data_IF_430939762345
#
_entry.id   IF_430939762345
#
_cell.length_a   1.000
_cell.length_b   1.000
_cell.length_c   1.000
_cell.angle_alpha   90.00
_cell.angle_beta   90.00
_cell.angle_gamma   90.00
#
_symmetry.space_group_name_H-M   'P 1'
#
loop_
_entity.id
_entity.type
_entity.pdbx_description
1 polymer ?
#
# COMPACT_ATOMS: atom_id res chain seq x y z
N UNK A 1 -4.08 -3.61 -20.37
CA UNK A 1 -3.63 -4.62 -20.28
C UNK A 1 -4.00 -5.80 -19.23
N UNK A 2 -4.19 -6.61 -19.56
CA UNK A 2 -4.24 -7.65 -18.63
C UNK A 2 -2.92 -7.71 -17.69
N UNK A 3 -2.75 -8.16 -16.37
CA UNK A 3 -1.36 -8.37 -15.81
C UNK A 3 -1.47 -8.93 -15.12
N UNK A 4 -0.77 -9.98 -14.71
CA UNK A 4 -0.57 -11.24 -13.55
C UNK A 4 0.47 -10.42 -12.81
N UNK A 5 -0.06 -10.23 -11.35
CA UNK A 5 0.73 -9.66 -10.16
C UNK A 5 0.70 -10.72 -8.84
N UNK A 6 1.72 -10.86 -8.38
CA UNK A 6 1.79 -11.03 -7.54
C UNK A 6 1.46 -9.92 -6.25
N UNK A 7 0.93 -9.74 -5.63
CA UNK A 7 0.87 -8.77 -4.26
C UNK A 7 2.11 -9.01 -3.12
N UNK A 8 3.01 -7.92 -3.19
CA UNK A 8 4.11 -8.29 -1.85
C UNK A 8 3.67 -7.01 -0.90
N UNK A 9 3.31 -6.33 -1.11
CA UNK A 9 3.10 -4.78 -0.34
C UNK A 9 1.43 -4.20 -0.37
N UNK A 10 1.21 -4.22 0.26
CA UNK A 10 -0.39 -3.36 0.53
C UNK A 10 -0.26 -2.29 1.88
N UNK A 11 -0.90 -1.54 1.77
CA UNK A 11 -0.44 -0.08 2.01
C UNK A 11 -1.79 0.10 3.08
N UNK A 12 -1.48 0.90 4.10
CA UNK A 12 -2.87 1.44 4.75
C UNK A 12 -3.69 2.40 4.24
N UNK A 13 -4.68 2.54 4.16
CA UNK A 13 -5.48 3.39 3.37
C UNK A 13 -4.82 5.09 3.97
N UNK A 14 -4.80 5.77 3.19
CA UNK A 14 -4.81 7.00 3.28
C UNK A 14 -5.91 7.90 2.65
N UNK A 15 -6.02 8.91 3.73
CA UNK A 15 -7.30 9.59 3.40
C UNK A 15 -6.83 10.24 1.71
N UNK A 16 -8.27 10.30 1.08
CA UNK A 16 -7.69 11.34 -0.07
C UNK A 16 -9.06 11.98 -0.55
N UNK A 17 -8.67 12.84 -0.68
CA UNK A 17 -9.99 13.92 -1.14
C UNK A 17 -11.38 13.88 -2.48
N UNK A 18 -10.47 12.99 -3.42
CA UNK A 18 -10.85 12.48 -4.60
C UNK A 18 -11.63 10.73 -4.34
N UNK A 19 -11.20 9.97 -3.49
CA UNK A 19 -11.61 9.10 -3.50
C UNK A 19 -11.57 8.24 -1.81
N UNK A 20 -12.04 9.20 -1.20
CA UNK A 20 -12.13 9.30 0.16
C UNK A 20 -10.61 8.48 1.24
N UNK A 21 -10.25 7.46 0.69
CA UNK A 21 -9.61 6.49 0.80
C UNK A 21 -8.71 5.88 -0.06
N UNK A 22 -7.44 6.16 -0.11
CA UNK A 22 -6.78 5.61 -1.19
C UNK A 22 -5.58 4.48 -0.61
N UNK A 23 -5.33 3.11 -1.32
CA UNK A 23 -4.27 2.57 -0.68
C UNK A 23 -3.19 2.00 -2.05
N UNK A 24 -1.57 1.86 -1.57
CA UNK A 24 -0.40 1.78 -2.78
C UNK A 24 -0.60 -0.16 -2.73
N UNK A 25 -0.60 -0.80 -3.82
CA UNK A 25 -0.01 -2.09 -3.81
C UNK A 25 0.79 -1.90 -4.87
N UNK A 26 2.15 -2.74 -3.85
CA UNK A 26 2.75 -3.27 -5.17
C UNK A 26 2.73 -4.96 -5.02
N UNK A 27 3.80 -5.10 -5.85
CA UNK A 27 3.89 -6.26 -5.98
C UNK A 27 5.11 -6.92 -7.06
N UNK A 28 4.91 -8.43 -7.91
CA UNK A 28 5.86 -8.96 -8.96
C UNK A 28 5.24 -9.50 -9.87
N UNK A 29 5.44 -8.67 -11.21
CA UNK A 29 4.93 -9.59 -12.40
C UNK A 29 5.40 -10.92 -12.73
N UNK A 30 5.02 -11.84 -13.01
CA UNK A 30 5.34 -13.01 -13.69
C UNK A 30 6.68 -12.97 -14.09
N UNK A 31 7.44 -12.11 -14.77
CA UNK A 31 8.81 -12.04 -14.89
C UNK A 31 9.51 -11.65 -13.56
N UNK A 32 9.20 -11.38 -12.55
CA UNK A 32 9.74 -10.99 -11.33
C UNK A 32 9.83 -9.66 -10.77
N UNK A 33 9.67 -8.86 -12.28
CA UNK A 33 10.17 -7.00 -12.26
C UNK A 33 9.09 -6.45 -11.22
N UNK A 34 9.21 -5.34 -10.72
CA UNK A 34 8.25 -4.95 -10.18
C UNK A 34 7.00 -4.00 -10.38
N UNK A 35 6.18 -4.34 -10.02
CA UNK A 35 5.03 -3.13 -10.34
C UNK A 35 4.23 -2.57 -9.20
N UNK A 36 4.09 -0.91 -9.21
CA UNK A 36 3.14 -0.38 -8.25
C UNK A 36 1.76 0.20 -8.43
N UNK A 37 0.63 -0.67 -8.31
CA UNK A 37 -0.44 -0.04 -8.48
C UNK A 37 -0.90 1.19 -7.49
N UNK A 38 -1.23 2.28 -7.99
CA UNK A 38 -1.42 3.72 -7.27
C UNK A 38 -2.29 4.77 -8.12
N UNK A 39 -3.28 5.32 -7.50
CA UNK A 39 -4.49 4.91 -6.87
C UNK A 39 -4.80 3.85 -6.84
N UNK A 40 -4.91 2.55 -5.67
CA UNK A 40 -6.49 2.05 -5.31
C UNK A 40 -7.24 2.59 -4.37
N UNK A 41 -8.34 3.22 -4.85
CA UNK A 41 -9.54 3.56 -3.80
C UNK A 41 -10.08 2.16 -3.09
N UNK A 42 -9.71 2.22 -1.67
CA UNK A 42 -9.67 1.17 -0.48
C UNK A 42 -11.23 0.70 -0.72
N UNK A 43 -11.96 1.18 -0.95
CA UNK A 43 -13.50 0.24 -1.19
C UNK A 43 -13.43 -0.48 -2.32
N UNK A 44 -12.40 -0.41 -3.20
CA UNK A 44 -12.29 -1.13 -4.46
C UNK A 44 -11.68 -2.71 -4.04
N UNK A 45 -10.40 -2.98 -2.94
CA UNK A 45 -10.28 -3.52 -2.22
C UNK A 45 -10.71 -4.42 -1.32
N UNK A 46 -11.48 -3.72 -0.65
CA UNK A 46 -12.60 -4.21 0.22
C UNK A 46 -14.00 -4.34 -0.18
N UNK A 47 -14.80 -5.51 -0.13
CA UNK A 47 -15.57 -5.83 -0.36
C UNK A 47 -17.08 -5.38 0.62
N UNK A 48 -18.56 -5.16 0.84
CA UNK A 48 -19.19 -4.99 1.49
C UNK A 48 -19.44 -5.54 2.89
N UNK A 49 -18.11 -6.11 3.41
CA UNK A 49 -18.14 -6.28 4.55
C UNK A 49 -16.65 -6.49 5.31
N UNK A 50 -16.39 -5.54 4.82
CA UNK A 50 -14.40 -5.44 4.91
C UNK A 50 -13.34 -6.72 4.66
N UNK A 51 -14.66 -7.65 3.85
CA UNK A 51 -13.22 -9.08 3.25
C UNK A 51 -12.74 -8.20 2.05
N UNK A 52 -11.59 -8.25 2.51
CA UNK A 52 -10.47 -8.15 0.96
C UNK A 52 -10.57 -9.08 0.07
N UNK A 53 -10.74 -8.45 -1.60
CA UNK A 53 -10.60 -8.99 -2.25
C UNK A 53 -9.47 -10.16 -3.04
N UNK A 54 -8.26 -9.99 -2.19
CA UNK A 54 -6.97 -10.29 -2.27
C UNK A 54 -5.66 -9.93 -1.21
N UNK A 55 -5.17 -11.37 -0.74
CA UNK A 55 -4.25 -11.06 0.03
C UNK A 55 -2.89 -10.71 -0.49
N UNK A 56 -1.97 -10.41 0.54
CA UNK A 56 -0.71 -10.26 0.53
C UNK A 56 -0.18 -11.62 0.22
N UNK A 57 0.85 -11.87 -0.97
CA UNK A 57 1.16 -12.70 -1.67
C UNK A 57 0.71 -13.94 -2.46
N UNK A 58 -0.97 -13.44 -2.80
CA UNK A 58 -1.85 -13.93 -3.71
C UNK A 58 -1.48 -13.42 -4.93
N UNK A 59 -1.40 -14.23 -5.94
CA UNK A 59 -1.93 -13.87 -7.59
C UNK A 59 -2.87 -13.01 -7.81
N UNK A 60 -2.77 -12.14 -8.44
CA UNK A 60 -4.31 -11.38 -8.87
C UNK A 60 -3.89 -11.28 -10.26
N UNK A 61 -4.91 -11.41 -11.21
CA UNK A 61 -4.82 -10.99 -12.62
C UNK A 61 -5.66 -9.60 -12.76
N UNK A 62 -5.48 -8.61 -13.40
CA UNK A 62 -6.08 -7.60 -13.48
C UNK A 62 -5.82 -6.62 -14.46
N UNK A 63 -6.48 -5.78 -15.68
CA UNK A 63 -6.45 -4.70 -16.66
C UNK A 63 -6.09 -3.81 -16.01
N UNK A 64 -4.63 -3.41 -15.88
CA UNK A 64 -3.54 -2.17 -15.31
C UNK A 64 -3.20 -1.65 -17.16
N UNK A 65 -3.40 -0.45 -16.35
CA UNK A 65 -2.84 0.70 -17.31
C UNK A 65 -1.43 1.55 -16.86
N UNK A 66 -1.04 1.82 -17.81
CA UNK A 66 0.54 2.89 -16.98
C UNK A 66 -0.01 4.47 -16.47
N UNK A 67 0.42 4.76 -15.68
CA UNK A 67 -0.26 6.09 -15.03
C UNK A 67 0.44 7.45 -15.57
N UNK A 68 0.00 8.40 -16.90
CA UNK A 68 0.53 9.07 -17.47
C UNK A 68 1.14 10.44 -16.16
N UNK A 69 0.40 10.36 -14.92
CA UNK A 69 0.70 11.84 -13.82
C UNK A 69 1.76 11.23 -12.92
N UNK A 70 2.56 10.03 -13.28
CA UNK A 70 3.26 9.62 -12.30
C UNK A 70 4.39 8.80 -13.04
N UNK A 71 5.62 9.78 -12.99
CA UNK A 71 6.78 9.71 -13.96
C UNK A 71 7.59 8.29 -13.34
N UNK A 72 6.89 7.96 -11.91
CA UNK A 72 8.01 6.59 -11.94
C UNK A 72 7.70 5.44 -12.60
N UNK A 73 8.65 5.09 -13.10
CA UNK A 73 8.73 3.39 -14.72
C UNK A 73 7.48 2.18 -13.69
N UNK A 74 7.75 2.07 -12.56
CA UNK A 74 6.50 1.18 -12.27
C UNK A 74 5.52 1.37 -11.65
N UNK A 75 4.75 2.73 -12.40
CA UNK A 75 3.39 3.33 -11.98
C UNK A 75 2.57 2.92 -13.09
N UNK A 76 1.59 2.01 -12.25
CA UNK A 76 -0.21 1.71 -12.97
C UNK A 76 -1.03 1.92 -12.25
N UNK A 77 -1.95 1.99 -12.89
CA UNK A 77 -3.29 2.17 -11.91
C UNK A 77 -4.01 0.84 -12.77
N UNK A 78 -4.98 0.55 -11.88
CA UNK A 78 -6.46 -0.74 -12.24
C UNK A 78 -7.12 0.17 -13.39
N UNK A 79 -7.35 -0.01 -14.83
CA UNK A 79 -8.15 0.54 -15.63
C UNK A 79 -9.52 -0.26 -15.91
N UNK A 80 -9.85 -1.22 -15.43
CA UNK A 80 -11.03 -1.96 -15.23
C UNK A 80 -10.88 -3.07 -13.89
N UNK A 81 -11.87 -3.07 -12.70
CA UNK A 81 -11.49 -3.40 -11.65
C UNK A 81 -12.33 -4.90 -12.27
N UNK A 82 -13.33 -4.86 -12.94
CA UNK A 82 -14.61 -5.84 -13.25
C UNK A 82 -13.65 -7.51 -13.92
N UNK A 83 -12.33 -7.35 -13.92
CA UNK A 83 -11.42 -8.00 -14.46
C UNK A 83 -10.81 -8.61 -13.63
N UNK A 84 -10.70 -8.24 -12.63
CA UNK A 84 -9.77 -8.83 -11.35
C UNK A 84 -10.37 -10.19 -11.29
N UNK A 85 -9.50 -11.09 -11.11
CA UNK A 85 -9.25 -12.61 -11.10
C UNK A 85 -8.47 -12.88 -9.67
N UNK A 86 -8.40 -13.68 -8.63
CA UNK A 86 -7.84 -14.09 -8.11
C UNK A 86 -7.16 -15.25 -7.85
N UNK A 87 -5.77 -16.11 -7.96
CA UNK A 87 -5.61 -17.28 -7.52
C UNK A 87 -5.98 -17.53 -6.07
N UNK A 88 -6.66 -19.20 -6.13
CA UNK A 88 -7.15 -19.90 -5.09
C UNK A 88 -5.98 -19.63 -4.08
N UNK A 89 -5.15 -20.28 -4.29
CA UNK A 89 -3.09 -19.84 -2.92
C UNK A 89 -2.65 -19.25 -2.92
N UNK A 90 -2.94 -19.03 -1.76
CA UNK A 90 -1.67 -17.92 -1.24
C UNK A 90 -0.58 -18.73 -1.24
N UNK A 91 0.59 -17.92 -2.22
CA UNK A 91 2.08 -18.22 -2.43
C UNK A 91 2.88 -18.23 -0.82
N UNK A 92 3.38 -19.93 -1.14
CA UNK A 92 3.92 -19.71 0.44
C UNK A 92 3.36 -20.25 1.36
N UNK A 93 1.84 -20.83 1.23
CA UNK A 93 1.12 -21.34 2.61
C UNK A 93 1.18 -22.42 2.42
N UNK A 94 1.70 -23.03 3.44
CA UNK A 94 1.34 -24.86 3.56
C UNK A 94 1.00 -25.20 5.03
N UNK A 95 -0.50 -25.42 4.66
CA UNK A 95 -1.07 -25.65 6.04
C UNK A 95 -1.34 -25.03 6.97
N UNK A 96 -0.54 -24.51 8.00
CA UNK A 96 -0.62 -23.49 9.03
C UNK A 96 0.66 -22.49 9.05
N UNK A 97 1.46 -23.27 8.29
CA UNK A 97 3.31 -22.37 7.91
C UNK A 97 2.82 -21.45 6.60
N UNK A 98 4.66 -20.89 6.40
CA UNK A 98 4.55 -19.86 5.47
C UNK A 98 6.18 -20.88 5.41
N UNK A 99 5.69 -21.04 3.63
CA UNK A 99 7.58 -21.23 2.92
C UNK A 99 7.94 -19.90 2.73
N UNK A 100 9.01 -19.32 3.66
CA UNK A 100 9.55 -18.05 3.59
C UNK A 100 10.75 -18.18 2.03
N UNK A 101 10.86 -19.62 2.04
CA UNK A 101 12.30 -19.74 0.79
C UNK A 101 11.32 -19.75 -0.58
N UNK A 102 9.93 -19.95 -0.43
CA UNK A 102 9.64 -19.48 -1.90
C UNK A 102 9.47 -18.08 -2.10
N UNK A 103 8.80 -17.46 -0.88
CA UNK A 103 8.30 -16.00 -1.27
C UNK A 103 10.04 -15.11 -1.10
N UNK A 104 10.81 -15.73 -0.52
CA UNK A 104 12.32 -15.35 -1.02
C UNK A 104 12.67 -15.42 -2.70
N UNK A 105 12.72 -16.45 -3.26
CA UNK A 105 12.66 -16.58 -4.64
C UNK A 105 11.86 -15.76 -5.38
N UNK A 106 10.92 -15.47 -5.33
CA UNK A 106 10.30 -14.42 -5.85
C UNK A 106 10.95 -12.54 -5.51
N UNK A 107 11.23 -12.39 -4.50
CA UNK A 107 11.89 -11.27 -3.94
C UNK A 107 13.24 -11.27 -4.68
N UNK A 108 14.21 -12.08 -4.56
CA UNK A 108 15.37 -12.14 -5.86
C UNK A 108 15.35 -12.25 -7.60
N UNK A 109 13.91 -12.94 -7.72
CA UNK A 109 13.54 -13.06 -9.31
C UNK A 109 13.81 -11.33 -10.15
N UNK A 110 14.64 -11.81 -10.75
CA UNK A 110 14.64 -10.92 -11.90
C UNK A 110 14.67 -8.62 -11.52
N UNK A 111 15.98 -8.78 -10.31
CA UNK A 111 15.68 -7.46 -9.00
C UNK A 111 17.10 -7.72 -8.84
N UNK A 112 17.34 -6.14 -9.19
CA UNK A 112 18.74 -6.01 -8.43
C UNK A 112 18.71 -5.95 -6.68
N UNK A 113 19.55 -6.86 -6.27
CA UNK A 113 19.57 -6.62 -4.51
C UNK A 113 20.66 -5.59 -4.66
N UNK A 114 20.23 -4.55 -3.87
CA UNK A 114 21.09 -3.70 -3.37
C UNK A 114 21.79 -3.72 -1.94
N UNK A 115 22.69 -3.79 -2.11
CA UNK A 115 23.44 -3.72 -0.90
C UNK A 115 23.81 -2.57 0.15
N UNK A 116 24.32 -1.39 -1.24
CA UNK A 116 24.32 -0.14 -0.64
C UNK A 116 23.17 1.46 -0.72
N UNK A 117 23.09 1.78 0.21
CA UNK A 117 21.96 2.63 0.26
C UNK A 117 21.79 4.19 -0.83
N UNK A 118 23.37 4.21 -0.59
CA UNK A 118 23.60 5.55 -1.50
C UNK A 118 23.41 5.54 -3.16
N UNK A 119 23.80 4.20 -3.51
CA UNK A 119 23.78 4.20 -4.73
C UNK A 119 22.18 4.09 -5.23
N UNK A 120 21.07 3.48 -4.18
CA UNK A 120 19.75 3.37 -4.50
C UNK A 120 18.96 4.65 -4.60
N UNK A 121 19.91 5.49 -3.91
CA UNK A 121 19.16 6.83 -3.64
C UNK A 121 19.66 7.93 -4.93
N UNK A 122 20.60 7.36 -5.38
CA UNK A 122 21.59 8.09 -6.85
C UNK A 122 20.38 7.33 -8.21
N UNK A 123 20.06 6.52 -7.76
CA UNK A 123 18.95 5.76 -8.72
C UNK A 123 17.71 6.84 -8.58
N UNK A 124 17.08 6.29 -7.39
CA UNK A 124 16.15 7.16 -7.07
C UNK A 124 16.14 8.79 -7.55
N UNK A 125 16.60 9.43 -7.23
CA UNK A 125 17.30 10.83 -7.83
C UNK A 125 17.02 10.86 -9.23
N UNK A 126 17.77 10.31 -9.91
CA UNK A 126 17.81 9.92 -11.22
C UNK A 126 16.06 9.48 -11.58
N UNK A 127 15.23 9.39 -10.93
CA UNK A 127 13.94 8.33 -11.56
C UNK A 127 13.53 7.23 -12.42
N UNK A 128 14.90 6.43 -12.05
CA UNK A 128 15.20 5.40 -12.54
C UNK A 128 14.26 4.05 -12.30
N UNK A 129 14.34 4.11 -11.10
CA UNK A 129 13.37 3.55 -10.03
C UNK A 129 12.99 4.09 -8.64
N UNK A 130 11.68 3.03 -8.52
CA UNK A 130 11.05 3.73 -7.53
C UNK A 130 10.43 2.54 -6.47
N UNK A 131 10.60 1.43 -6.53
CA UNK A 131 10.90 0.03 -5.87
C UNK A 131 11.98 -0.60 -5.64
N UNK A 132 12.73 -1.00 -4.83
CA UNK A 132 14.00 -1.93 -4.84
C UNK A 132 14.06 -2.78 -3.61
N UNK A 133 14.70 -4.12 -3.80
CA UNK A 133 15.07 -5.25 -3.13
C UNK A 133 16.26 -4.44 -1.89
N UNK A 134 16.28 -4.02 -0.83
CA UNK A 134 17.62 -3.92 0.40
C UNK A 134 18.32 -4.57 0.75
N UNK A 135 19.32 -5.45 0.51
CA UNK A 135 19.56 -6.62 1.46
C UNK A 135 20.64 -5.25 2.38
N UNK A 136 20.03 -5.07 4.01
CA UNK A 136 21.19 -4.22 4.45
C UNK A 136 22.07 -5.32 5.40
N UNK A 137 23.50 -4.46 5.35
CA UNK A 137 24.17 -5.29 6.46
C UNK A 137 24.19 -5.52 7.59
N UNK A 138 23.25 -4.97 8.40
CA UNK A 138 22.57 -5.04 9.68
C UNK A 138 21.36 -4.71 9.99
N UNK A 139 20.20 -5.12 10.79
CA UNK A 139 19.18 -4.26 11.23
C UNK A 139 19.92 -4.12 12.57
N UNK A 140 19.75 -3.16 12.87
CA UNK A 140 20.37 -2.82 14.24
C UNK A 140 19.06 -3.00 15.20
N UNK A 141 17.54 -2.27 15.09
CA UNK A 141 16.50 -2.26 15.93
C UNK A 141 15.21 -1.80 14.95
N UNK A 142 13.94 -1.92 15.75
CA UNK A 142 12.47 -1.22 15.06
C UNK A 142 12.19 -0.13 16.57
N UNK A 143 12.17 0.72 15.95
CA UNK A 143 11.76 2.07 16.47
C UNK A 143 10.36 2.14 16.48
N UNK A 144 9.35 1.98 17.59
CA UNK A 144 8.03 2.25 17.65
C UNK A 144 8.49 3.73 18.60
N UNK A 145 7.25 4.76 17.71
CA UNK A 145 7.03 6.12 18.42
C UNK A 145 5.59 5.87 18.30
N UNK A 146 5.30 5.78 19.90
CA UNK A 146 3.86 6.59 19.97
C UNK A 146 3.44 7.90 19.58
N UNK A 147 2.13 8.17 18.67
CA UNK A 147 1.99 9.26 18.90
C UNK A 147 1.09 9.99 19.69
N UNK A 148 0.43 9.48 20.35
CA UNK A 148 -0.47 9.84 21.38
C UNK A 148 0.81 10.55 22.96
N UNK A 149 1.95 10.34 23.06
CA UNK A 149 2.76 10.82 24.22
C UNK A 149 3.80 11.46 23.92
N UNK A 150 4.12 12.19 22.44
CA UNK A 150 5.08 13.34 21.71
C UNK A 150 4.13 14.17 21.58
N UNK A 151 4.30 15.59 21.76
CA UNK A 151 3.74 16.67 21.16
C UNK A 151 3.34 16.84 19.90
N UNK A 152 3.18 15.92 19.17
CA UNK A 152 2.48 15.08 17.98
C UNK A 152 1.45 15.45 17.48
N UNK A 153 0.62 15.67 18.81
CA UNK A 153 -0.95 16.38 18.69
C UNK A 153 -1.81 16.50 17.80
N UNK A 154 -0.95 17.35 16.67
CA UNK A 154 -1.32 18.25 15.40
C UNK A 154 -1.42 17.16 14.80
N UNK A 155 -0.96 16.06 14.43
CA UNK A 155 -0.81 14.42 13.64
C UNK A 155 -2.49 13.79 13.64
N UNK A 156 -2.44 13.87 14.92
CA UNK A 156 -4.17 12.91 15.04
C UNK A 156 -5.19 14.55 14.73
N UNK A 157 -4.86 15.41 15.11
CA UNK A 157 -5.86 16.10 15.08
C UNK A 157 -6.28 17.11 13.71
N UNK A 158 -5.00 16.87 12.94
CA UNK A 158 -5.15 17.25 11.75
C UNK A 158 -5.93 16.22 10.77
N UNK A 159 -5.50 14.72 11.35
CA UNK A 159 -6.17 13.54 10.68
C UNK A 159 -7.86 13.44 11.04
N UNK A 160 -8.05 13.75 12.35
CA UNK A 160 -9.59 14.29 12.61
C UNK A 160 -10.41 15.34 12.27
N UNK A 161 -9.59 16.31 11.67
CA UNK A 161 -10.04 17.43 10.80
C UNK A 161 -10.10 17.11 9.51
N UNK A 162 -9.32 16.01 8.85
CA UNK A 162 -9.52 15.87 7.31
C UNK A 162 -10.55 14.99 7.28
N UNK A 163 -10.23 13.96 8.68
CA UNK A 163 -11.27 13.12 7.89
C UNK A 163 -13.26 13.17 8.82
N UNK A 164 -13.49 14.54 9.65
CA UNK A 164 -14.34 15.14 9.32
C UNK A 164 -15.18 15.73 8.24
N UNK A 165 -14.44 16.55 7.58
CA UNK A 165 -14.63 16.93 6.63
C UNK A 165 -14.99 16.44 5.73
N UNK A 166 -14.18 14.90 5.35
CA UNK A 166 -14.45 14.50 4.00
C UNK A 166 -15.78 13.24 4.38
N UNK A 167 -15.89 12.73 6.15
CA UNK A 167 -17.17 12.73 6.54
C UNK A 167 -18.36 13.85 5.91
N UNK A 168 -18.64 14.87 6.54
CA UNK A 168 -19.53 15.72 6.12
C UNK A 168 -19.69 15.89 4.38
N UNK A 169 -18.82 15.82 3.72
CA UNK A 169 -18.72 15.94 2.29
C UNK A 169 -19.66 14.76 1.54
N UNK A 170 -19.02 13.26 2.07
CA UNK A 170 -20.14 12.53 1.49
C UNK A 170 -20.78 12.27 2.23
N UNK A 171 -21.91 12.68 3.01
CA UNK A 171 -23.10 12.95 3.79
C UNK A 171 -23.75 14.22 2.68
N UNK A 172 -23.44 15.00 2.74
CA UNK A 172 -24.14 16.07 1.80
C UNK A 172 -24.08 15.76 0.03
N UNK A 173 -22.83 14.79 -0.28
CA UNK A 173 -23.05 14.25 -1.34
C UNK A 173 -24.33 13.49 -1.47
N UNK A 174 -24.49 12.44 -0.54
CA UNK A 174 -25.95 11.28 -0.21
C UNK A 174 -26.88 11.87 -0.18
N UNK A 175 -26.76 12.48 0.53
CA UNK A 175 -28.40 13.74 0.75
C UNK A 175 -28.53 13.91 -0.92
N UNK A 176 -27.79 14.58 -1.43
CA UNK A 176 -28.30 15.19 -2.56
C UNK A 176 -28.76 14.01 -3.83
N UNK A 177 -27.97 12.54 -3.80
CA UNK A 177 -28.21 12.02 -4.42
C UNK A 177 -29.44 10.68 -4.04
N UNK A 178 -29.95 10.50 -2.53
CA UNK A 178 -30.63 9.75 -2.20
C UNK A 178 -32.30 10.58 -1.99
N UNK A 179 -33.04 10.55 -2.90
CA UNK A 179 -34.51 11.09 -2.88
C UNK A 179 -35.29 10.42 -2.01
N UNK A 180 -34.95 8.56 -1.68
CA UNK A 180 -35.90 7.63 -1.00
C UNK A 180 -35.15 6.81 -0.29
N UNK A 181 -33.78 6.97 0.48
CA UNK A 181 -33.17 6.06 1.40
C UNK A 181 -33.25 7.00 2.64
N UNK A 182 -33.43 5.99 3.56
CA UNK A 182 -33.54 6.80 4.93
C UNK A 182 -32.19 6.97 5.81
N UNK A 183 -32.30 7.87 6.35
CA UNK A 183 -31.12 8.73 7.07
C UNK A 183 -30.05 7.61 8.04
N UNK A 184 -30.49 6.23 8.52
CA UNK A 184 -30.29 5.20 9.14
C UNK A 184 -29.56 4.46 8.50
N UNK A 185 -29.39 4.09 7.58
CA UNK A 185 -29.03 3.02 6.16
C UNK A 185 -27.45 4.18 5.94
N UNK A 186 -27.33 5.00 5.47
CA UNK A 186 -26.40 5.81 5.04
C UNK A 186 -25.32 6.04 6.15
N UNK A 187 -25.74 6.17 7.90
CA UNK A 187 -24.53 5.80 8.38
C UNK A 187 -24.02 4.81 9.20
N UNK A 188 -24.44 3.37 8.75
CA UNK A 188 -24.02 2.31 9.01
C UNK A 188 -23.02 1.19 7.47
N UNK A 189 -23.63 1.86 6.94
CA UNK A 189 -22.48 1.81 5.19
C UNK A 189 -21.52 2.41 5.38
N UNK A 190 -20.79 3.70 6.02
CA UNK A 190 -19.75 4.47 5.35
C UNK A 190 -19.04 4.43 7.12
N UNK A 191 -17.48 3.20 6.86
CA UNK A 191 -16.44 3.47 8.19
C UNK A 191 -15.55 3.70 7.24
N UNK A 192 -14.50 4.72 7.93
CA UNK A 192 -13.50 4.74 7.69
C UNK A 192 -12.21 4.06 8.09
N UNK A 193 -10.92 3.75 7.76
CA UNK A 193 -10.07 3.32 8.51
C UNK A 193 -9.74 4.52 9.87
N UNK A 194 -9.20 3.50 11.33
CA UNK A 194 -8.82 4.02 11.79
C UNK A 194 -7.57 4.66 11.67
N UNK A 195 -6.92 5.99 12.50
CA UNK A 195 -5.42 6.04 12.31
C UNK A 195 -4.82 5.23 13.09
N UNK A 196 -3.85 4.85 12.67
CA UNK A 196 -2.45 3.74 13.86
C UNK A 196 -2.01 5.17 14.37
N UNK A 197 -2.14 4.84 16.16
CA UNK A 197 -1.05 5.88 16.82
C UNK A 197 0.08 5.63 16.79
N UNK A 198 0.72 4.62 15.72
CA UNK A 198 2.27 4.40 15.87
C UNK A 198 2.94 4.78 14.85
N UNK A 199 3.95 5.22 14.92
CA UNK A 199 5.30 5.58 13.60
C UNK A 199 5.81 4.08 13.93
N UNK A 200 6.24 3.48 12.88
CA UNK A 200 7.20 2.33 12.72
C UNK A 200 8.46 3.00 12.22
N UNK A 201 9.83 2.43 12.73
CA UNK A 201 10.91 2.64 11.39
C UNK A 201 11.88 1.87 12.07
N UNK A 202 12.81 1.31 10.45
CA UNK A 202 13.75 0.50 10.65
C UNK A 202 15.12 1.39 10.84
N UNK A 203 16.14 0.86 11.60
CA UNK A 203 17.44 1.72 11.99
C UNK A 203 18.29 0.56 11.51
N UNK A 204 18.89 0.64 10.37
CA UNK A 204 20.07 -0.18 9.96
C UNK A 204 21.14 0.37 9.21
N UNK A 205 21.88 -0.34 8.98
CA UNK A 205 23.32 -0.15 8.15
C UNK A 205 23.50 -0.90 7.53
N UNK A 206 23.59 -0.42 5.74
CA UNK A 206 24.45 -0.38 4.22
C UNK A 206 25.94 -0.56 4.30
N UNK A 207 26.59 -1.33 3.23
CA UNK A 207 27.61 -1.15 2.51
C UNK A 207 28.46 0.01 2.74
N UNK A 208 27.85 0.89 2.92
CA UNK A 208 28.36 2.77 2.89
C UNK A 208 28.41 2.69 4.32
N UNK A 209 27.99 2.20 5.46
CA UNK A 209 28.41 1.79 6.92
C UNK A 209 28.45 2.87 7.14
N UNK A 210 26.85 3.86 6.40
CA UNK A 210 26.17 4.71 7.25
C UNK A 210 25.09 4.30 7.71
N UNK A 211 24.47 4.42 8.63
CA UNK A 211 23.48 4.59 10.00
C UNK A 211 22.27 5.42 9.56
N UNK A 212 20.91 4.05 8.86
CA UNK A 212 19.75 5.36 8.16
C UNK A 212 18.49 4.46 9.27
N UNK A 213 17.88 5.37 9.56
CA UNK A 213 16.33 5.56 10.13
C UNK A 213 15.91 5.41 9.07
N UNK A 214 14.58 4.40 8.51
CA UNK A 214 13.75 5.03 7.84
C UNK A 214 12.48 4.26 7.86
N UNK A 215 11.49 5.09 7.77
CA UNK A 215 10.21 5.07 8.33
C UNK A 215 9.10 3.95 7.69
N UNK A 216 8.28 3.07 8.29
CA UNK A 216 7.42 2.42 7.73
C UNK A 216 5.81 3.28 7.52
N UNK A 217 6.08 3.92 5.85
CA UNK A 217 4.69 4.88 5.85
C UNK A 217 3.20 3.28 5.82
N UNK A 218 2.56 4.17 7.15
CA UNK A 218 1.20 3.46 6.54
C UNK A 218 0.31 4.03 5.94
#
# INVERSE_FOLDING_TARGET
>A
MIMRILVSVMTYPSLSEKHLETVCTAGFREDGSWIRIFPIPYRVIYADNDAPRYHKWQWIEVDVEKRIQDSRPESYHIYNIDTLKTDTNILGKKGKGIDWNLRLQWVLKNKTIFTNMSELLDLTAQNKISLAVLKPTRVNRVVCCDLRKKDEGKSMEKYADKLSKLKAKCQAEMLQMNIFEDKQDIKDSFQFAEKIPYKFSYEFVTEDGIKRTLMIED
#
